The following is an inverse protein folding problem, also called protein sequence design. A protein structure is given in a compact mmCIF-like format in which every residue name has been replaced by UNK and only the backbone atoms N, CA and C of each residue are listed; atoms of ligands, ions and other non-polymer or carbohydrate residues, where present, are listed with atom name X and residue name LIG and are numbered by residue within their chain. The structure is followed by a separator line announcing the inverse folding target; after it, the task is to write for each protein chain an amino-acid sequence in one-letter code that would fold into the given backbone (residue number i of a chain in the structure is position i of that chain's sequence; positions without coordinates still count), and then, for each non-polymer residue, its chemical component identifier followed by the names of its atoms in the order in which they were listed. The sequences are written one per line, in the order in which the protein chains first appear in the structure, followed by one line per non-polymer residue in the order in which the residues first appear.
data_IF_247772596146
#
_entry.id   IF_247772596146
#
_cell.length_a   1.000
_cell.length_b   1.000
_cell.length_c   1.000
_cell.angle_alpha   90.00
_cell.angle_beta   90.00
_cell.angle_gamma   90.00
#
_symmetry.space_group_name_H-M   'P 1'
#
loop_
_entity.id
_entity.type
_entity.pdbx_description
1 polymer ?
#
# COMPACT_ATOMS: atom_id res chain seq x y z
N UNK A 1 43.05 21.02 42.17
CA UNK A 1 43.15 21.69 41.15
C UNK A 1 42.23 22.58 41.08
N UNK A 2 43.43 24.10 40.42
CA UNK A 2 42.81 25.35 40.25
C UNK A 2 41.93 25.71 39.26
N UNK A 3 41.07 26.35 39.51
CA UNK A 3 40.43 26.70 38.06
C UNK A 3 41.28 27.13 36.69
N UNK A 4 42.10 27.50 36.98
CA UNK A 4 43.28 27.46 35.39
C UNK A 4 43.43 26.19 34.82
N UNK A 5 43.34 25.37 36.05
CA UNK A 5 43.86 23.84 34.98
C UNK A 5 42.71 23.38 34.66
N UNK A 6 41.32 23.62 34.88
CA UNK A 6 40.53 23.70 34.22
C UNK A 6 40.46 24.17 32.74
N UNK A 7 40.13 25.22 33.12
CA UNK A 7 40.27 25.89 31.79
C UNK A 7 41.16 25.76 30.09
N UNK A 8 42.23 25.30 30.97
CA UNK A 8 43.36 24.63 29.88
C UNK A 8 43.31 22.59 29.73
N UNK A 9 42.71 22.21 30.73
CA UNK A 9 42.38 21.02 30.16
C UNK A 9 40.68 20.75 29.09
N UNK A 10 40.13 21.93 29.24
CA UNK A 10 38.84 22.20 27.70
C UNK A 10 39.31 22.81 26.53
N UNK A 11 40.36 23.81 26.86
CA UNK A 11 41.07 23.94 25.84
C UNK A 11 41.84 23.28 24.78
N UNK A 12 42.24 22.36 25.40
CA UNK A 12 43.10 20.97 25.02
C UNK A 12 42.09 19.74 24.21
N UNK A 13 41.06 19.79 25.08
CA UNK A 13 39.73 19.14 24.33
C UNK A 13 39.28 19.58 23.48
N UNK A 14 39.33 20.61 23.26
CA UNK A 14 38.65 21.14 22.51
C UNK A 14 39.65 21.61 20.90
N UNK A 15 40.70 21.53 21.47
CA UNK A 15 41.80 21.38 20.35
C UNK A 15 41.85 19.91 19.67
N UNK A 16 41.83 19.35 20.51
CA UNK A 16 41.73 17.62 20.11
C UNK A 16 40.84 17.59 19.38
N UNK A 17 39.55 18.04 19.34
CA UNK A 17 38.37 17.50 18.32
C UNK A 17 38.32 18.34 17.03
N UNK A 18 39.26 19.53 16.86
CA UNK A 18 39.27 20.30 16.07
C UNK A 18 39.99 19.52 15.12
N UNK A 19 41.07 18.72 15.59
CA UNK A 19 42.58 17.92 14.58
C UNK A 19 41.69 16.42 14.26
N UNK A 20 40.60 15.89 15.03
CA UNK A 20 39.89 14.40 14.63
C UNK A 20 39.02 14.90 13.43
N UNK A 21 38.48 16.36 12.99
CA UNK A 21 37.75 16.43 12.00
C UNK A 21 38.49 17.36 10.58
N UNK A 22 39.68 17.53 10.95
CA UNK A 22 40.72 17.99 9.82
C UNK A 22 41.22 16.69 9.04
N UNK A 23 41.30 15.54 9.16
CA UNK A 23 41.62 14.34 8.37
C UNK A 23 40.90 13.93 7.75
N UNK A 24 39.51 14.72 7.19
CA UNK A 24 38.94 14.05 5.48
C UNK A 24 40.01 14.41 5.03
N UNK A 25 40.50 13.48 4.82
CA UNK A 25 41.13 13.06 2.94
C UNK A 25 40.70 14.01 2.06
N UNK A 26 41.39 15.02 1.69
CA UNK A 26 40.79 15.27 0.51
C UNK A 26 41.23 14.42 -0.74
N UNK A 27 40.04 13.48 -0.82
CA UNK A 27 39.80 12.46 -1.85
C UNK A 27 40.47 13.97 -3.23
N UNK A 28 41.64 13.70 -3.69
CA UNK A 28 41.42 14.57 -4.82
C UNK A 28 41.33 14.25 -5.77
N UNK A 29 39.65 14.13 -6.47
CA UNK A 29 38.35 13.93 -7.46
C UNK A 29 39.86 14.36 -8.24
N UNK A 30 40.25 12.81 -9.29
CA UNK A 30 40.96 12.89 -10.61
C UNK A 30 40.01 13.84 -11.59
N UNK A 31 39.57 14.88 -11.53
CA UNK A 31 38.45 15.43 -12.37
C UNK A 31 38.94 14.86 -13.70
N UNK A 32 38.42 14.62 -14.79
CA UNK A 32 38.23 14.72 -15.97
C UNK A 32 38.65 15.97 -16.35
N UNK A 33 39.66 16.36 -17.45
CA UNK A 33 40.25 17.51 -18.14
C UNK A 33 40.42 16.93 -19.20
N UNK A 34 40.86 18.12 -20.15
CA UNK A 34 41.70 18.04 -21.62
C UNK A 34 40.91 17.20 -22.75
N UNK A 35 41.34 16.50 -23.13
CA UNK A 35 40.98 15.47 -24.18
C UNK A 35 40.08 14.74 -24.16
N UNK A 36 40.56 13.94 -23.08
CA UNK A 36 39.51 12.61 -22.03
C UNK A 36 38.24 13.03 -21.92
N UNK A 37 38.26 14.25 -21.05
CA UNK A 37 36.96 15.09 -20.72
C UNK A 37 36.21 15.10 -22.22
N UNK A 38 36.58 15.94 -23.12
CA UNK A 38 35.57 16.13 -24.74
C UNK A 38 35.26 14.41 -24.96
N UNK A 39 36.05 13.65 -25.21
CA UNK A 39 35.81 12.03 -25.49
C UNK A 39 34.83 11.60 -24.52
N UNK A 40 34.89 11.56 -23.19
CA UNK A 40 34.13 10.95 -22.64
C UNK A 40 32.92 11.82 -22.57
N UNK A 41 32.45 13.59 -22.73
CA UNK A 41 31.56 13.49 -22.98
C UNK A 41 30.76 13.70 -24.53
N UNK A 42 31.61 13.45 -25.42
CA UNK A 42 30.79 13.00 -26.58
C UNK A 42 30.28 11.57 -26.21
N UNK A 43 30.91 10.62 -26.30
CA UNK A 43 30.62 9.41 -25.85
C UNK A 43 29.40 8.90 -25.15
N UNK A 44 29.30 9.53 -24.02
CA UNK A 44 28.13 9.77 -23.17
C UNK A 44 27.24 10.34 -23.96
N UNK A 45 26.84 11.31 -24.60
CA UNK A 45 25.95 12.05 -25.24
C UNK A 45 25.62 10.98 -26.19
N UNK A 46 26.40 10.29 -26.88
CA UNK A 46 25.67 9.51 -27.78
C UNK A 46 25.42 8.31 -27.58
N UNK A 47 25.64 8.09 -26.34
CA UNK A 47 24.94 6.90 -25.58
C UNK A 47 23.71 7.11 -25.19
N UNK A 48 23.35 8.16 -24.87
CA UNK A 48 21.82 8.58 -24.42
C UNK A 48 21.17 8.71 -25.32
N UNK A 49 21.94 9.38 -26.58
CA UNK A 49 21.20 9.61 -27.77
C UNK A 49 20.64 8.42 -28.47
N UNK A 50 21.67 7.20 -28.48
CA UNK A 50 21.46 5.49 -28.62
C UNK A 50 20.15 4.89 -28.44
N UNK A 51 20.46 5.30 -26.80
CA UNK A 51 19.21 4.59 -25.58
C UNK A 51 18.49 6.00 -25.95
N UNK A 52 17.76 6.71 -26.46
CA UNK A 52 16.50 7.31 -26.65
C UNK A 52 15.76 6.95 -28.08
N UNK A 53 16.84 6.76 -29.01
CA UNK A 53 16.55 5.80 -30.33
C UNK A 53 16.04 4.64 -30.10
N UNK A 54 16.49 3.83 -28.65
CA UNK A 54 16.11 2.19 -29.08
C UNK A 54 17.26 1.51 -29.08
N UNK A 55 18.20 1.93 -30.07
CA UNK A 55 19.68 1.22 -30.48
C UNK A 55 20.41 1.03 -29.24
N UNK A 56 20.03 0.18 -28.21
CA UNK A 56 20.47 -0.04 -26.59
C UNK A 56 21.79 -0.99 -27.08
N UNK A 57 22.33 -1.51 -28.20
CA UNK A 57 23.58 -2.16 -28.44
C UNK A 57 24.41 -0.77 -28.29
N UNK A 58 24.50 0.24 -29.31
CA UNK A 58 25.11 0.91 -29.44
C UNK A 58 25.12 1.99 -28.35
N UNK A 59 23.81 1.82 -27.67
CA UNK A 59 24.16 2.57 -25.83
C UNK A 59 25.23 2.19 -24.96
N UNK A 60 25.05 1.05 -24.96
CA UNK A 60 26.26 0.02 -24.07
C UNK A 60 27.35 0.22 -24.77
N UNK A 61 27.54 -0.13 -25.98
CA UNK A 61 29.14 0.00 -26.57
C UNK A 61 30.00 1.61 -25.86
N UNK A 62 29.01 2.54 -26.48
CA UNK A 62 29.29 4.15 -25.73
C UNK A 62 29.48 4.44 -23.99
N UNK A 63 28.78 3.91 -23.44
CA UNK A 63 28.92 3.83 -22.15
C UNK A 63 29.82 3.66 -21.38
N UNK A 64 30.47 2.17 -22.45
CA UNK A 64 31.17 0.98 -21.77
C UNK A 64 33.03 1.86 -22.20
N UNK A 65 32.87 2.59 -23.85
CA UNK A 65 33.71 3.54 -24.16
C UNK A 65 33.98 4.61 -22.51
N UNK A 66 32.99 5.52 -22.50
CA UNK A 66 33.06 6.25 -20.96
C UNK A 66 33.49 5.52 -19.54
N UNK A 67 33.17 4.65 -20.01
CA UNK A 67 33.84 3.31 -18.33
C UNK A 67 35.27 3.31 -18.92
N UNK A 68 35.88 3.57 -19.71
CA UNK A 68 37.22 3.18 -20.05
C UNK A 68 38.33 4.57 -19.94
N UNK A 69 37.73 5.67 -20.37
CA UNK A 69 37.97 6.77 -19.71
C UNK A 69 37.84 7.01 -18.81
N UNK A 70 37.00 7.19 -17.88
CA UNK A 70 37.13 7.09 -16.50
C UNK A 70 35.69 6.35 -15.93
N UNK A 71 36.36 5.76 -14.82
CA UNK A 71 35.35 4.54 -14.54
C UNK A 71 34.86 5.14 -12.99
N UNK A 72 34.98 6.44 -12.80
CA UNK A 72 34.24 6.45 -11.58
C UNK A 72 33.00 7.34 -11.70
N UNK A 73 32.47 7.43 -12.84
CA UNK A 73 31.32 8.19 -13.34
C UNK A 73 30.36 7.30 -12.51
N UNK A 74 29.28 7.92 -11.86
CA UNK A 74 28.20 7.52 -11.12
C UNK A 74 27.14 7.13 -12.48
N UNK A 75 26.76 8.76 -13.18
CA UNK A 75 25.99 8.72 -14.14
C UNK A 75 26.32 7.83 -14.98
N UNK A 76 27.37 7.67 -15.87
CA UNK A 76 27.60 6.02 -17.20
C UNK A 76 27.01 4.64 -16.09
N UNK A 77 26.92 4.63 -14.90
CA UNK A 77 26.90 3.38 -14.16
C UNK A 77 24.88 3.12 -14.22
N UNK A 78 24.61 4.40 -13.56
CA UNK A 78 23.09 4.03 -13.87
C UNK A 78 22.63 4.24 -15.26
N UNK A 79 23.21 4.67 -16.03
CA UNK A 79 22.94 4.77 -17.57
C UNK A 79 22.81 3.54 -18.02
N UNK A 80 24.19 2.70 -17.88
CA UNK A 80 24.34 1.29 -18.48
C UNK A 80 23.46 0.10 -17.60
N UNK A 81 23.15 0.60 -16.54
CA UNK A 81 22.29 -0.34 -15.27
C UNK A 81 20.79 -0.47 -15.75
N UNK A 82 20.65 1.47 -15.93
CA UNK A 82 18.87 1.30 -16.56
C UNK A 82 18.79 0.67 -18.00
N UNK A 83 19.94 0.26 -19.02
CA UNK A 83 19.56 -0.91 -20.16
C UNK A 83 19.64 -2.13 -19.36
N UNK A 84 20.60 -2.65 -19.29
CA UNK A 84 20.81 -3.74 -18.31
C UNK A 84 19.24 -4.49 -17.60
N UNK A 85 18.80 -3.94 -16.71
CA UNK A 85 17.44 -4.17 -16.37
C UNK A 85 16.16 -4.47 -16.88
N UNK A 86 16.85 -4.14 -18.17
CA UNK A 86 15.31 -4.82 -19.87
C UNK A 86 15.50 -5.94 -19.21
N UNK A 87 16.68 -7.03 -19.44
CA UNK A 87 16.87 -8.46 -19.62
C UNK A 87 16.78 -9.01 -18.11
N UNK A 88 16.94 -10.45 -18.56
CA UNK A 88 16.71 -11.29 -16.89
C UNK A 88 17.38 -11.07 -15.69
N UNK A 89 19.09 -11.09 -16.16
CA UNK A 89 19.85 -10.87 -15.07
C UNK A 89 20.11 -9.42 -14.42
N UNK A 90 19.99 -9.78 -13.55
CA UNK A 90 20.09 -8.35 -12.30
C UNK A 90 21.06 -8.28 -11.87
N UNK A 91 22.04 -9.24 -12.03
CA UNK A 91 23.71 -9.50 -11.29
C UNK A 91 24.53 -8.42 -11.63
N UNK A 92 24.72 -8.04 -12.77
CA UNK A 92 25.77 -6.69 -13.17
C UNK A 92 24.56 -5.53 -13.14
N UNK A 93 23.88 -4.88 -13.28
CA UNK A 93 23.06 -4.18 -13.12
C UNK A 93 23.04 -3.73 -11.30
N UNK A 94 22.75 -4.79 -10.48
CA UNK A 94 22.99 -4.44 -8.93
C UNK A 94 23.97 -4.17 -8.55
N UNK A 95 25.39 -4.81 -8.87
CA UNK A 95 27.09 -4.04 -8.89
C UNK A 95 26.61 -3.03 -9.18
N UNK A 96 26.65 -2.45 -10.90
CA UNK A 96 27.08 -1.25 -11.36
C UNK A 96 25.77 0.10 -10.29
N UNK A 97 24.76 -0.25 -9.88
CA UNK A 97 24.05 1.23 -8.84
C UNK A 97 24.25 0.53 -7.60
N UNK A 98 24.84 -0.34 -7.09
CA UNK A 98 25.51 0.08 -5.48
C UNK A 98 26.55 0.82 -5.76
N UNK A 99 28.24 0.74 -6.92
CA UNK A 99 29.08 1.68 -7.51
C UNK A 99 28.32 3.07 -7.37
N UNK A 100 27.06 2.82 -8.06
CA UNK A 100 26.80 4.43 -8.32
C UNK A 100 26.47 5.30 -6.87
N UNK A 101 25.37 4.54 -6.71
CA UNK A 101 25.03 5.15 -5.17
C UNK A 101 26.19 4.92 -4.03
N UNK A 102 27.10 4.44 -4.25
CA UNK A 102 28.29 4.98 -3.70
C UNK A 102 28.89 5.72 -3.86
N UNK A 103 29.65 6.27 -4.79
CA UNK A 103 29.87 7.81 -5.83
C UNK A 103 28.78 8.81 -5.54
N UNK A 104 27.42 8.78 -5.32
CA UNK A 104 26.87 9.32 -5.40
C UNK A 104 25.58 8.88 -4.09
N UNK A 105 25.60 9.13 -3.04
CA UNK A 105 24.90 8.63 -2.05
C UNK A 105 23.38 9.26 -1.60
N UNK A 106 23.21 10.59 -2.44
CA UNK A 106 21.89 11.31 -2.14
C UNK A 106 21.45 11.43 -3.16
N UNK A 107 21.61 10.72 -4.80
CA UNK A 107 21.01 11.21 -5.90
C UNK A 107 19.87 9.64 -5.47
N UNK A 108 18.62 10.46 -6.11
CA UNK A 108 17.15 9.94 -5.79
C UNK A 108 17.23 9.06 -6.79
N UNK A 109 17.57 9.34 -7.95
CA UNK A 109 17.24 8.42 -8.71
C UNK A 109 17.96 6.98 -8.81
N UNK A 110 19.60 7.16 -8.76
CA UNK A 110 20.25 5.79 -8.57
C UNK A 110 20.04 4.91 -7.05
N UNK A 111 19.33 5.69 -5.59
CA UNK A 111 18.31 4.95 -5.01
C UNK A 111 17.30 3.96 -5.57
N UNK A 112 16.36 4.74 -6.47
CA UNK A 112 15.93 4.51 -6.84
C UNK A 112 15.48 3.01 -7.90
N UNK A 113 16.36 3.51 -8.60
CA UNK A 113 16.82 2.66 -9.37
C UNK A 113 17.63 0.97 -8.84
N UNK A 114 18.58 1.32 -7.76
CA UNK A 114 19.35 0.50 -6.49
C UNK A 114 17.81 -0.36 -6.11
N UNK A 115 16.79 0.49 -5.34
CA UNK A 115 15.63 -0.28 -4.47
C UNK A 115 14.71 -1.08 -5.49
N UNK A 116 14.84 -1.20 -6.84
CA UNK A 116 13.99 -1.42 -7.85
C UNK A 116 14.53 -2.72 -7.93
N UNK A 117 16.28 -2.91 -8.47
CA UNK A 117 16.89 -3.86 -8.77
C UNK A 117 16.74 -5.32 -7.30
N UNK A 118 16.87 -4.18 -6.50
CA UNK A 118 16.79 -4.97 -5.20
C UNK A 118 15.55 -6.02 -4.64
N UNK A 119 14.28 -5.47 -5.37
CA UNK A 119 13.20 -5.60 -5.31
C UNK A 119 13.11 -6.71 -6.53
N UNK A 120 13.04 -6.70 -7.65
CA UNK A 120 13.41 -7.55 -8.73
C UNK A 120 14.10 -8.77 -8.44
N UNK A 121 15.30 -8.90 -7.67
CA UNK A 121 15.88 -9.94 -7.06
C UNK A 121 15.46 -10.48 -5.45
N UNK A 122 14.39 -9.90 -5.01
CA UNK A 122 13.59 -10.58 -3.70
C UNK A 122 14.52 -10.22 -2.14
N UNK A 123 15.24 -8.79 -2.71
CA UNK A 123 16.39 -8.64 -1.69
C UNK A 123 15.46 -7.82 -0.82
N UNK A 124 14.54 -8.03 -0.30
CA UNK A 124 13.73 -7.04 0.21
C UNK A 124 14.29 -5.96 1.51
N UNK A 125 14.97 -6.58 1.98
CA UNK A 125 15.64 -6.26 3.15
C UNK A 125 16.63 -5.06 2.97
N UNK A 126 17.07 -5.21 2.31
CA UNK A 126 18.11 -4.39 1.56
C UNK A 126 17.49 -3.34 0.71
N UNK A 127 16.17 -3.40 0.00
CA UNK A 127 15.53 -2.61 -0.47
C UNK A 127 14.77 -1.58 0.54
N UNK A 128 13.79 -1.80 1.34
CA UNK A 128 13.48 -1.30 2.90
C UNK A 128 14.52 -0.38 3.10
N UNK A 129 16.47 -0.93 3.29
CA UNK A 129 17.27 0.15 3.99
C UNK A 129 17.39 1.20 2.87
N UNK A 130 17.34 1.28 1.44
CA UNK A 130 17.29 2.31 0.32
C UNK A 130 16.09 2.77 0.89
N UNK A 131 15.16 2.74 1.14
CA UNK A 131 13.93 3.50 0.95
C UNK A 131 13.89 3.88 2.63
N UNK A 132 14.61 3.38 3.70
CA UNK A 132 15.02 4.09 4.75
C UNK A 132 15.83 5.39 4.75
N UNK A 133 16.70 5.28 3.65
CA UNK A 133 17.90 6.35 3.86
C UNK A 133 16.85 7.25 2.37
N UNK A 134 16.19 7.31 1.51
CA UNK A 134 15.17 7.97 0.90
C UNK A 134 14.30 8.84 1.36
N UNK A 135 14.01 8.46 2.65
CA UNK A 135 13.02 8.92 3.41
C UNK A 135 13.84 9.87 4.17
N UNK A 136 14.65 9.36 5.06
CA UNK A 136 15.43 10.48 6.11
C UNK A 136 15.87 11.49 4.59
N UNK A 137 16.55 11.86 3.62
CA UNK A 137 16.63 12.60 2.95
C UNK A 137 15.39 13.63 2.24
N UNK A 138 14.45 12.66 1.72
CA UNK A 138 12.98 13.21 1.41
C UNK A 138 12.01 13.14 2.36
N UNK A 139 11.58 13.34 3.66
CA UNK A 139 10.72 12.87 4.73
C UNK A 139 8.98 13.35 3.95
N UNK A 140 9.48 14.55 2.55
CA UNK A 140 8.23 15.27 2.36
C UNK A 140 7.36 14.17 1.62
N UNK A 141 8.41 13.22 0.92
CA UNK A 141 7.77 12.33 -0.48
C UNK A 141 7.13 11.07 0.48
N UNK A 142 5.46 11.38 0.51
CA UNK A 142 5.01 10.24 1.13
C UNK A 142 4.69 8.86 0.30
N UNK A 143 5.28 9.04 -0.75
CA UNK A 143 5.33 7.38 -1.49
C UNK A 143 6.63 6.39 -1.04
N UNK A 144 7.42 6.96 -0.46
CA UNK A 144 8.40 5.96 0.10
C UNK A 144 8.08 5.26 1.23
N UNK A 145 7.38 6.08 2.08
CA UNK A 145 6.95 5.10 3.22
C UNK A 145 6.12 4.41 2.61
N UNK A 146 4.68 4.68 1.81
CA UNK A 146 4.44 3.65 1.32
C UNK A 146 4.79 2.29 0.92
N UNK A 147 5.62 2.32 -0.35
CA UNK A 147 6.11 1.99 -1.00
C UNK A 147 7.22 0.72 0.56
N UNK A 148 7.78 1.36 0.95
CA UNK A 148 8.68 0.60 2.09
C UNK A 148 7.58 -0.40 3.41
N UNK A 149 6.51 0.14 3.69
CA UNK A 149 5.28 -0.60 3.60
C UNK A 149 4.77 -1.57 3.57
N UNK A 150 4.74 -1.68 1.87
CA UNK A 150 4.17 -2.82 1.06
C UNK A 150 5.22 -3.99 0.77
N UNK A 151 6.81 -3.35 1.12
CA UNK A 151 7.79 -4.21 1.20
C UNK A 151 7.64 -5.11 2.20
N UNK A 152 7.52 -4.03 3.45
CA UNK A 152 7.74 -5.22 4.65
C UNK A 152 6.66 -6.09 4.58
N UNK A 153 5.46 -5.71 4.20
CA UNK A 153 4.41 -6.67 3.67
C UNK A 153 4.32 -7.55 3.08
N UNK A 154 5.16 -7.79 2.33
CA UNK A 154 4.87 -8.58 1.56
C UNK A 154 6.09 -10.04 1.71
N UNK A 155 6.84 -9.78 3.13
CA UNK A 155 7.53 -10.54 3.31
C UNK A 155 7.15 -10.97 5.21
N UNK A 156 5.87 -10.37 5.43
CA UNK A 156 5.03 -10.47 6.44
C UNK A 156 5.64 -10.07 7.61
N UNK A 157 6.76 -9.22 7.92
CA UNK A 157 6.93 -8.07 8.53
C UNK A 157 6.49 -7.68 9.17
N UNK A 158 5.18 -7.72 9.56
CA UNK A 158 4.32 -6.13 10.12
C UNK A 158 4.94 -5.55 11.01
N UNK A 159 5.46 -6.09 12.06
CA UNK A 159 6.28 -5.02 13.47
C UNK A 159 6.57 -3.76 12.43
N UNK A 160 7.73 -3.93 11.47
CA UNK A 160 8.52 -3.15 10.62
C UNK A 160 7.50 -2.04 9.55
N UNK A 161 6.25 -2.81 9.01
CA UNK A 161 5.84 -2.24 8.35
C UNK A 161 4.69 -1.02 9.05
N UNK A 162 4.45 -1.64 10.06
CA UNK A 162 3.85 -1.19 11.07
C UNK A 162 4.74 0.28 11.84
N UNK A 163 5.78 0.30 12.20
CA UNK A 163 6.87 1.29 12.64
C UNK A 163 7.47 2.27 11.34
N UNK A 164 7.07 2.12 9.63
CA UNK A 164 7.24 2.92 8.82
C UNK A 164 6.28 3.67 8.72
N UNK A 165 4.63 3.35 9.22
CA UNK A 165 3.40 4.10 9.27
C UNK A 165 3.23 4.53 10.51
N UNK A 166 4.28 4.42 11.93
CA UNK A 166 4.44 5.32 12.78
C UNK A 166 5.04 6.45 12.21
N UNK A 167 5.70 6.16 11.40
CA UNK A 167 6.94 7.54 11.06
C UNK A 167 6.34 8.31 10.12
N UNK A 168 5.29 7.95 9.49
CA UNK A 168 3.87 8.38 8.21
C UNK A 168 3.35 9.27 8.72
N UNK A 169 2.72 8.84 10.08
CA UNK A 169 2.05 9.71 10.86
C UNK A 169 2.31 10.73 11.99
N UNK A 170 3.78 10.40 12.31
CA UNK A 170 4.29 11.31 12.75
C UNK A 170 4.39 12.78 11.98
N UNK A 171 4.90 12.42 10.53
CA UNK A 171 5.32 13.26 9.58
C UNK A 171 4.40 14.29 8.55
N UNK A 172 3.24 13.42 8.55
CA UNK A 172 2.32 13.86 8.26
C UNK A 172 0.69 14.03 8.98
N UNK A 173 0.31 13.56 9.62
CA UNK A 173 -0.53 13.37 10.52
C UNK A 173 -1.25 12.22 10.52
N UNK A 174 -2.61 12.07 10.85
CA UNK A 174 -3.19 11.44 10.87
C UNK A 174 -4.47 11.42 9.46
N UNK A 175 -3.78 10.01 8.46
CA UNK A 175 -4.30 10.02 7.14
C UNK A 175 -5.25 8.50 7.32
N UNK A 176 -5.83 8.84 6.72
CA UNK A 176 -7.44 7.69 6.99
C UNK A 176 -6.61 6.35 6.13
N UNK A 177 -5.94 6.66 5.09
CA UNK A 177 -5.37 5.36 4.38
C UNK A 177 -4.39 4.31 5.47
N UNK A 178 -3.74 5.41 5.88
CA UNK A 178 -2.16 4.90 6.94
C UNK A 178 -3.01 4.20 8.29
N UNK A 179 -4.22 4.62 8.78
CA UNK A 179 -4.47 4.48 9.18
C UNK A 179 -5.30 2.84 9.46
N UNK A 180 -6.11 2.82 8.29
CA UNK A 180 -6.81 1.59 8.15
C UNK A 180 -5.45 0.44 8.14
N UNK A 181 -4.89 0.37 7.04
CA UNK A 181 -3.95 -0.02 7.14
C UNK A 181 -3.01 -0.47 8.04
N UNK A 182 -2.47 0.00 9.07
CA UNK A 182 -1.64 -0.19 10.36
C UNK A 182 -2.31 -1.02 11.13
N UNK A 183 -4.23 -0.61 11.28
CA UNK A 183 -5.00 -1.51 12.23
C UNK A 183 -5.25 -2.52 11.43
N UNK A 184 -5.15 -3.75 9.68
CA UNK A 184 -4.86 -4.21 9.01
C UNK A 184 -3.91 -5.09 10.00
N UNK A 185 -2.64 -4.68 9.75
CA UNK A 185 -1.41 -5.39 9.91
C UNK A 185 -1.81 -5.70 10.90
N UNK A 186 -2.05 -4.86 12.08
CA UNK A 186 -2.71 -4.91 13.95
C UNK A 186 -3.58 -6.80 13.78
N UNK A 187 -4.63 -6.24 12.81
CA UNK A 187 -5.61 -7.31 12.78
C UNK A 187 -5.04 -9.06 12.17
N UNK A 188 -3.77 -9.06 11.11
CA UNK A 188 -3.18 -9.98 10.78
C UNK A 188 -2.15 -10.57 12.05
N UNK A 189 -1.58 -9.99 12.78
CA UNK A 189 -0.82 -10.16 14.02
C UNK A 189 -1.40 -10.40 15.06
N UNK A 190 -2.94 -10.91 15.07
CA UNK A 190 -3.97 -10.87 16.27
C UNK A 190 -4.04 -9.71 17.20
N UNK A 191 -3.95 -8.63 17.17
CA UNK A 191 -3.51 -7.99 17.85
C UNK A 191 -4.80 -6.82 17.86
N UNK A 192 -5.78 -7.21 18.14
CA UNK A 192 -7.01 -6.53 17.81
C UNK A 192 -7.31 -5.41 18.81
N UNK A 193 -6.39 -5.35 19.68
CA UNK A 193 -6.13 -4.30 21.22
C UNK A 193 -5.81 -3.03 20.14
N UNK A 194 -4.23 -3.14 19.72
CA UNK A 194 -4.02 -2.06 18.77
C UNK A 194 -4.96 -1.59 17.82
N UNK A 195 -4.84 -2.93 17.05
CA UNK A 195 -5.94 -2.84 15.71
C UNK A 195 -7.22 -1.57 15.97
N UNK A 196 -7.68 -2.00 17.51
CA UNK A 196 -8.80 -1.04 17.45
C UNK A 196 -8.19 0.70 18.24
N UNK A 197 -7.40 0.55 18.74
CA UNK A 197 -7.03 1.88 19.24
C UNK A 197 -6.42 2.55 17.57
N UNK A 198 -6.22 2.60 16.81
CA UNK A 198 -6.16 2.46 15.65
C UNK A 198 -7.09 3.15 15.02
N UNK A 199 -8.08 2.30 14.78
CA UNK A 199 -9.30 2.80 14.03
C UNK A 199 -9.71 4.02 15.13
N UNK A 200 -9.95 3.98 16.50
CA UNK A 200 -10.47 4.86 16.96
C UNK A 200 -10.13 6.23 17.30
N UNK A 201 -8.63 6.15 16.40
CA UNK A 201 -7.98 7.99 16.14
C UNK A 201 -9.24 8.29 15.10
N UNK A 202 -9.80 7.42 13.74
CA UNK A 202 -10.54 8.00 13.24
C UNK A 202 -11.93 8.26 13.46
N UNK A 203 -12.10 7.26 14.53
CA UNK A 203 -13.85 7.80 14.95
C UNK A 203 -13.84 8.63 16.05
N UNK A 204 -12.29 9.36 16.47
CA UNK A 204 -12.66 10.46 17.24
C UNK A 204 -12.07 11.78 16.28
N UNK A 205 -11.43 11.44 14.77
CA UNK A 205 -11.40 12.67 13.99
C UNK A 205 -12.58 12.94 13.20
N UNK A 206 -13.59 11.91 13.16
CA UNK A 206 -14.45 11.92 12.28
C UNK A 206 -15.92 11.80 12.80
N UNK A 207 -16.38 12.28 14.11
CA UNK A 207 -17.31 11.61 14.66
C UNK A 207 -18.69 11.39 13.81
N UNK A 208 -19.18 12.14 12.91
CA UNK A 208 -19.57 12.30 12.03
C UNK A 208 -19.93 10.78 10.99
N UNK A 209 -19.07 10.29 11.11
CA UNK A 209 -18.85 9.06 10.30
C UNK A 209 -18.72 8.07 10.49
N UNK A 210 -20.16 7.45 10.12
CA UNK A 210 -20.35 5.85 11.22
C UNK A 210 -19.80 4.60 10.86
N UNK A 211 -19.19 5.15 9.24
CA UNK A 211 -18.32 4.14 8.57
C UNK A 211 -16.64 3.93 9.35
N UNK A 212 -16.28 4.11 10.33
CA UNK A 212 -15.11 3.58 11.24
C UNK A 212 -15.86 3.02 12.71
N UNK A 213 -16.75 3.56 13.34
CA UNK A 213 -17.94 2.62 13.77
C UNK A 213 -17.87 1.18 13.48
N UNK A 214 -18.72 0.97 12.15
CA UNK A 214 -19.05 0.05 11.33
C UNK A 214 -17.26 -0.65 11.22
N UNK A 215 -16.42 -0.58 10.26
CA UNK A 215 -14.95 -1.12 10.85
C UNK A 215 -14.38 -1.59 11.72
N UNK A 216 -14.52 -0.94 12.81
CA UNK A 216 -14.78 -1.15 14.37
C UNK A 216 -15.47 -2.18 14.48
N UNK A 217 -16.36 -2.37 14.44
CA UNK A 217 -17.51 -3.73 14.81
C UNK A 217 -17.16 -5.03 14.35
N UNK A 218 -16.64 -4.57 12.19
CA UNK A 218 -16.12 -5.74 12.17
C UNK A 218 -14.75 -6.33 12.27
N UNK A 219 -13.85 -5.27 12.60
CA UNK A 219 -12.45 -6.12 13.59
C UNK A 219 -13.18 -6.66 14.84
N UNK A 220 -13.78 -6.09 15.61
CA UNK A 220 -14.38 -7.21 16.68
C UNK A 220 -14.82 -8.67 16.72
N UNK A 221 -15.58 -8.63 15.56
CA UNK A 221 -16.80 -9.72 15.00
C UNK A 221 -15.69 -10.48 14.12
N UNK A 222 -14.66 -10.14 13.83
CA UNK A 222 -13.67 -11.29 12.99
C UNK A 222 -12.64 -11.47 14.14
N UNK A 223 -12.79 -11.14 15.55
CA UNK A 223 -11.63 -11.64 16.36
C UNK A 223 -12.22 -12.90 17.75
N UNK A 224 -13.79 -12.88 17.23
CA UNK A 224 -14.09 -13.39 18.34
C UNK A 224 -15.24 -12.87 19.40
N UNK A 225 -14.91 -10.92 19.09
CA UNK A 225 -15.41 -10.19 20.29
C UNK A 225 -16.72 -9.98 19.94
N UNK A 226 -17.71 -11.04 19.16
CA UNK A 226 -18.81 -10.97 19.52
C UNK A 226 -19.81 -9.97 19.96
N UNK A 227 -20.06 -9.71 21.45
CA UNK A 227 -20.42 -8.66 22.25
C UNK A 227 -20.28 -6.87 22.07
N UNK A 228 -18.73 -6.93 21.70
CA UNK A 228 -18.44 -5.77 21.51
C UNK A 228 -18.52 -5.23 19.91
N UNK A 229 -18.60 -6.02 18.58
CA UNK A 229 -18.90 -5.62 18.00
C UNK A 229 -20.17 -5.98 17.44
N UNK A 230 -21.41 -6.20 18.39
CA UNK A 230 -22.77 -5.84 17.99
C UNK A 230 -23.10 -4.70 18.84
N UNK A 231 -23.05 -4.29 19.73
CA UNK A 231 -23.27 -3.46 20.87
C UNK A 231 -22.43 -2.07 19.76
N UNK A 232 -21.69 -1.84 19.43
CA UNK A 232 -21.28 -1.12 17.93
C UNK A 232 -22.41 -0.68 16.62
N UNK A 233 -22.58 -2.05 16.35
CA UNK A 233 -23.25 -2.07 14.70
C UNK A 233 -24.72 -1.41 15.95
N UNK A 234 -25.34 -2.21 16.89
CA UNK A 234 -26.79 -1.65 17.64
C UNK A 234 -26.92 -0.62 17.64
N UNK A 235 -25.97 0.20 17.76
CA UNK A 235 -25.48 1.76 18.58
C UNK A 235 -25.67 2.26 16.74
N UNK A 236 -24.60 2.20 15.97
CA UNK A 236 -24.74 3.02 14.88
C UNK A 236 -26.60 3.19 14.05
N UNK A 237 -27.05 1.49 14.31
CA UNK A 237 -28.41 1.38 13.90
C UNK A 237 -29.64 2.31 14.51
N UNK A 238 -29.23 2.45 16.07
CA UNK A 238 -30.18 3.43 17.02
C UNK A 238 -29.90 4.88 16.43
N UNK A 239 -28.39 5.33 16.25
CA UNK A 239 -28.11 6.47 15.83
C UNK A 239 -28.36 7.37 14.53
N UNK A 240 -28.22 6.29 13.56
CA UNK A 240 -28.73 6.21 11.91
C UNK A 240 -29.51 5.15 11.46
N UNK A 241 -30.90 5.28 11.49
CA UNK A 241 -32.08 4.33 11.32
C UNK A 241 -31.88 3.65 9.87
N UNK A 242 -31.28 4.73 9.30
CA UNK A 242 -31.49 4.81 7.79
C UNK A 242 -30.13 4.26 7.04
N UNK A 243 -29.17 3.83 8.24
CA UNK A 243 -27.92 2.98 7.81
C UNK A 243 -28.09 1.59 7.11
N UNK A 244 -28.01 1.89 5.41
CA UNK A 244 -27.80 0.46 4.79
C UNK A 244 -27.01 -0.27 5.28
N UNK A 245 -25.72 0.30 5.05
CA UNK A 245 -24.09 -0.61 5.29
C UNK A 245 -24.36 -1.69 6.53
N UNK A 246 -25.00 -1.00 7.56
CA UNK A 246 -24.65 -1.71 8.88
C UNK A 246 -25.32 -2.66 8.76
N UNK A 247 -27.33 -1.96 8.46
CA UNK A 247 -28.10 -2.89 8.46
C UNK A 247 -27.57 -4.08 7.74
N UNK A 248 -26.84 -4.35 6.12
CA UNK A 248 -26.78 -5.01 5.55
C UNK A 248 -25.45 -6.23 6.30
N UNK A 249 -24.97 -5.65 7.03
CA UNK A 249 -23.84 -6.32 8.03
C UNK A 249 -24.45 -7.20 9.34
N UNK A 250 -25.41 -6.54 9.65
CA UNK A 250 -26.56 -7.33 10.65
C UNK A 250 -26.63 -8.58 10.23
N UNK A 251 -27.14 -8.48 9.02
CA UNK A 251 -27.88 -9.20 7.85
C UNK A 251 -27.28 -10.46 7.26
N UNK A 252 -25.68 -10.14 7.02
CA UNK A 252 -24.55 -11.16 6.91
C UNK A 252 -24.19 -11.43 7.88
N UNK A 253 -23.80 -11.17 8.84
CA UNK A 253 -23.89 -12.08 10.68
C UNK A 253 -24.81 -12.96 10.88
N UNK A 254 -25.97 -12.31 11.23
CA UNK A 254 -27.26 -12.99 11.70
C UNK A 254 -26.99 -14.86 10.47
N UNK A 255 -26.56 -14.31 8.83
CA UNK A 255 -26.79 -15.30 7.87
C UNK A 255 -26.19 -16.62 8.54
N UNK A 256 -24.99 -16.16 9.11
CA UNK A 256 -23.33 -16.58 9.29
C UNK A 256 -23.70 -17.25 10.72
N UNK A 257 -24.41 -17.24 11.13
CA UNK A 257 -25.28 -17.87 12.78
C UNK A 257 -26.66 -18.66 12.41
N UNK A 258 -27.29 -18.69 11.27
CA UNK A 258 -28.37 -19.63 10.75
C UNK A 258 -29.24 -18.77 11.78
N UNK A 259 -30.03 -17.77 12.22
CA UNK A 259 -30.50 -17.20 12.58
C UNK A 259 -31.49 -16.61 11.26
N UNK A 260 -32.04 -17.00 10.73
CA UNK A 260 -33.29 -16.63 9.40
C UNK A 260 -33.87 -15.45 9.81
N UNK A 261 -34.30 -15.46 10.85
CA UNK A 261 -35.68 -14.48 11.48
C UNK A 261 -35.13 -13.06 11.68
N UNK A 262 -33.52 -12.93 11.96
CA UNK A 262 -33.37 -11.77 12.20
C UNK A 262 -31.96 -11.27 10.81
N UNK A 263 -31.94 -12.48 9.57
CA UNK A 263 -31.29 -12.04 8.47
C UNK A 263 -32.19 -11.15 7.87
N UNK A 264 -33.76 -12.27 7.44
CA UNK A 264 -34.96 -11.60 6.83
C UNK A 264 -35.40 -10.36 7.05
N UNK A 265 -35.53 -9.92 8.39
CA UNK A 265 -35.96 -8.45 9.42
C UNK A 265 -34.68 -7.49 8.56
N UNK A 266 -32.94 -7.98 8.91
CA UNK A 266 -32.24 -6.70 8.23
C UNK A 266 -32.27 -6.58 6.76
N UNK A 267 -32.24 -7.46 6.11
CA UNK A 267 -32.54 -7.47 4.52
C UNK A 267 -33.85 -6.72 3.98
N UNK A 268 -34.93 -7.12 4.57
CA UNK A 268 -36.26 -5.89 3.86
C UNK A 268 -36.21 -5.18 4.77
N UNK A 269 -35.58 -4.54 6.47
CA UNK A 269 -35.36 -3.23 6.42
C UNK A 269 -34.76 -2.38 5.69
N UNK A 270 -33.51 -2.91 4.76
CA UNK A 270 -32.56 -1.72 3.71
C UNK A 270 -33.56 -2.01 2.25
N UNK A 271 -34.26 -3.08 1.42
CA UNK A 271 -34.62 -3.48 0.65
C UNK A 271 -35.88 -2.14 0.35
N UNK A 272 -36.77 -2.21 1.63
CA UNK A 272 -37.97 -1.14 1.54
C UNK A 272 -37.41 0.19 2.06
N UNK A 273 -36.29 0.52 2.40
CA UNK A 273 -35.85 1.82 2.85
C UNK A 273 -36.06 2.39 1.41
N UNK A 274 -36.52 3.72 1.57
CA UNK A 274 -36.35 4.61 0.19
C UNK A 274 -34.79 5.47 0.42
N UNK A 275 -34.42 5.60 1.65
CA UNK A 275 -33.05 6.82 2.09
C UNK A 275 -31.90 5.73 1.29
N UNK A 276 -31.97 4.39 1.30
CA UNK A 276 -31.14 3.58 0.66
C UNK A 276 -30.86 3.47 -0.20
N UNK A 277 -29.57 3.61 -1.45
CA UNK A 277 -29.39 3.92 -2.42
C UNK A 277 -29.68 2.42 -3.11
N UNK A 278 -30.57 2.06 -4.11
CA UNK A 278 -31.24 1.32 -5.31
C UNK A 278 -29.73 0.65 -5.67
N UNK A 279 -28.38 1.39 -5.84
CA UNK A 279 -27.08 1.09 -6.03
C UNK A 279 -26.89 -0.30 -5.31
N UNK A 280 -26.61 0.16 -3.82
CA UNK A 280 -26.20 -0.61 -2.59
C UNK A 280 -27.19 -2.07 -2.44
N UNK A 281 -28.52 -1.81 -2.71
CA UNK A 281 -29.60 -2.88 -2.71
C UNK A 281 -29.10 -3.54 -3.91
N UNK A 282 -28.86 -3.45 -4.87
CA UNK A 282 -28.49 -4.09 -5.97
C UNK A 282 -27.42 -5.01 -5.94
N UNK A 283 -26.40 -4.24 -5.49
CA UNK A 283 -25.09 -4.91 -5.35
C UNK A 283 -24.81 -5.50 -4.23
N UNK A 284 -26.02 -5.56 -2.78
CA UNK A 284 -25.92 -7.12 -2.23
C UNK A 284 -26.74 -7.83 -2.83
N UNK A 285 -27.52 -8.01 -3.46
CA UNK A 285 -28.45 -8.46 -3.76
C UNK A 285 -27.67 -9.54 -5.09
N UNK A 286 -26.71 -9.24 -5.80
CA UNK A 286 -25.54 -10.08 -6.51
C UNK A 286 -24.29 -10.58 -5.94
N UNK A 287 -24.23 -9.77 -4.76
CA UNK A 287 -23.12 -10.46 -3.70
C UNK A 287 -23.62 -11.70 -3.45
N UNK A 288 -25.11 -12.17 -2.84
CA UNK A 288 -25.67 -12.97 -2.18
C UNK A 288 -25.97 -14.32 -3.59
N UNK A 289 -26.08 -13.35 -4.28
CA UNK A 289 -26.53 -14.79 -5.69
C UNK A 289 -24.76 -14.95 -5.89
N UNK A 290 -24.18 -14.53 -6.36
CA UNK A 290 -22.77 -15.05 -6.90
C UNK A 290 -21.89 -15.63 -5.55
N UNK A 291 -22.17 -15.80 -4.52
CA UNK A 291 -21.58 -16.45 -3.13
C UNK A 291 -22.48 -17.63 -2.75
N UNK A 292 -24.06 -17.66 -3.87
CA UNK A 292 -24.90 -18.51 -3.12
C UNK A 292 -24.67 -20.18 -2.26
N UNK A 293 -23.35 -20.64 -2.40
CA UNK A 293 -23.07 -21.93 -1.64
C UNK A 293 -22.47 -21.62 -0.57
N UNK A 294 -21.66 -20.49 -0.51
CA UNK A 294 -21.49 -20.64 0.70
C UNK A 294 -22.59 -19.21 1.97
N UNK A 295 -23.60 -18.82 1.09
CA UNK A 295 -24.51 -18.45 1.74
C UNK A 295 -25.40 -18.47 2.63
N UNK A 296 -25.52 -20.13 2.31
CA UNK A 296 -26.97 -20.46 3.30
C UNK A 296 -28.04 -20.32 2.69
N UNK A 297 -28.37 -19.48 1.60
CA UNK A 297 -29.74 -19.32 1.17
C UNK A 297 -29.83 -19.72 0.08
N UNK A 298 -30.88 -19.99 -0.14
CA UNK A 298 -31.50 -20.76 -1.41
C UNK A 298 -31.67 -19.46 -2.47
N UNK A 299 -31.67 -19.85 -4.12
CA UNK A 299 -31.74 -19.26 -4.66
C UNK A 299 -33.42 -18.83 -5.03
N UNK A 300 -34.22 -19.60 -4.76
CA UNK A 300 -36.08 -18.69 -4.03
C UNK A 300 -35.94 -17.97 -3.35
N UNK A 301 -35.05 -18.15 -2.41
CA UNK A 301 -35.56 -16.77 -0.99
C UNK A 301 -34.59 -15.27 -1.30
N UNK A 302 -33.26 -15.83 -2.37
CA UNK A 302 -33.09 -14.49 -2.86
C UNK A 302 -34.16 -14.02 -3.72
N UNK A 303 -34.49 -14.60 -5.36
CA UNK A 303 -35.22 -14.29 -5.71
C UNK A 303 -36.87 -13.14 -5.28
N UNK A 304 -37.35 -14.10 -4.12
CA UNK A 304 -38.27 -13.12 -3.29
C UNK A 304 -37.28 -11.91 -3.12
N UNK A 305 -36.44 -11.82 -2.82
CA UNK A 305 -35.59 -10.59 -2.47
C UNK A 305 -35.60 -9.91 -3.57
N UNK A 306 -35.14 -9.97 -4.35
CA UNK A 306 -35.17 -9.19 -6.75
C UNK A 306 -36.55 -8.60 -6.52
N UNK A 307 -37.86 -9.73 -6.08
CA UNK A 307 -38.96 -9.48 -6.44
C UNK A 307 -39.40 -8.41 -6.00
N UNK A 308 -39.30 -8.31 -4.35
CA UNK A 308 -39.52 -6.73 -2.86
C UNK A 308 -38.83 -5.68 -4.16
N UNK A 309 -38.20 -6.03 -4.65
CA UNK A 309 -37.33 -4.75 -4.71
C UNK A 309 -37.83 -4.37 -5.95
N UNK A 310 -38.12 -5.30 -7.39
CA UNK A 310 -38.86 -4.87 -8.52
C UNK A 310 -40.08 -4.51 -8.43
N UNK A 311 -41.28 -4.63 -7.11
CA UNK A 311 -42.35 -4.45 -6.90
C UNK A 311 -42.36 -2.77 -6.64
N UNK A 312 -41.36 -2.61 -5.80
CA UNK A 312 -41.24 -1.16 -5.15
C UNK A 312 -40.46 -0.20 -5.94
N UNK A 313 -39.32 -0.46 -7.07
CA UNK A 313 -38.97 0.00 -7.92
C UNK A 313 -38.73 -0.39 -9.26
N UNK A 314 -40.11 -0.25 -9.79
CA UNK A 314 -40.09 -1.13 -11.29
C UNK A 314 -39.52 -0.46 -12.13
N UNK A 315 -39.38 0.99 -11.99
CA UNK A 315 -38.39 1.75 -13.47
C UNK A 315 -37.02 1.76 -12.80
N UNK A 316 -36.71 1.22 -12.07
CA UNK A 316 -35.11 1.31 -11.76
C UNK A 316 -34.26 0.57 -12.51
N UNK A 317 -33.48 1.34 -13.49
CA UNK A 317 -32.82 0.29 -14.87
C UNK A 317 -31.88 -0.73 -13.90
N UNK A 318 -31.26 -0.56 -12.84
CA UNK A 318 -30.52 -1.45 -12.12
C UNK A 318 -31.17 -2.92 -11.46
N UNK A 319 -32.47 -2.17 -11.08
CA UNK A 319 -33.15 -3.05 -10.31
C UNK A 319 -33.66 -4.50 -11.51
N UNK A 320 -34.32 -3.81 -12.85
CA UNK A 320 -34.48 -4.37 -13.66
C UNK A 320 -33.55 -5.26 -14.16
N UNK A 321 -32.34 -4.80 -14.37
CA UNK A 321 -31.43 -5.24 -14.89
C UNK A 321 -31.19 -6.87 -13.66
N UNK A 322 -30.88 -6.25 -12.67
CA UNK A 322 -30.44 -7.68 -11.72
C UNK A 322 -32.03 -8.52 -11.75
N UNK A 323 -33.05 -8.18 -11.92
CA UNK A 323 -34.02 -9.48 -12.50
C UNK A 323 -34.44 -9.88 -13.53
N UNK A 324 -33.56 -9.27 -14.62
CA UNK A 324 -33.26 -9.92 -15.99
C UNK A 324 -32.03 -10.81 -16.09
N UNK A 325 -30.77 -10.58 -15.07
CA UNK A 325 -29.53 -11.51 -14.99
C UNK A 325 -30.38 -12.70 -13.82
N UNK A 326 -31.09 -12.47 -12.82
CA UNK A 326 -31.74 -13.69 -12.30
C UNK A 326 -32.55 -14.60 -13.04
N UNK A 327 -33.57 -14.38 -14.02
CA UNK A 327 -34.34 -15.08 -14.68
C UNK A 327 -32.90 -15.73 -15.22
N UNK A 328 -32.23 -15.24 -16.23
CA UNK A 328 -31.42 -16.01 -17.22
C UNK A 328 -30.92 -16.89 -16.53
N UNK A 329 -30.33 -16.89 -14.80
CA UNK A 329 -29.39 -17.82 -13.97
C UNK A 329 -30.33 -19.36 -13.97
N UNK A 330 -31.30 -18.52 -13.41
CA UNK A 330 -32.62 -19.11 -12.78
C UNK A 330 -32.65 -20.31 -13.58
N UNK A 331 -33.24 -19.37 -14.67
CA UNK A 331 -33.69 -20.60 -15.80
C UNK A 331 -32.87 -21.57 -16.55
N UNK A 332 -31.23 -21.45 -16.77
CA UNK A 332 -30.53 -22.38 -17.02
C UNK A 332 -30.51 -23.31 -16.12
N UNK A 333 -30.59 -22.99 -14.14
CA UNK A 333 -30.60 -24.15 -13.56
C UNK A 333 -31.95 -25.53 -13.52
N UNK A 334 -32.83 -24.30 -13.87
CA UNK A 334 -34.35 -25.12 -13.78
C UNK A 334 -34.32 -25.86 -15.11
N UNK A 335 -34.17 -25.95 -16.06
CA UNK A 335 -33.66 -26.78 -17.57
C UNK A 335 -32.81 -27.73 -17.22
N UNK A 336 -32.29 -28.03 -16.16
CA UNK A 336 -31.00 -29.29 -16.01
C UNK A 336 -32.18 -29.86 -14.92
N UNK A 337 -33.42 -29.45 -13.87
CA UNK A 337 -34.08 -30.50 -12.71
C UNK A 337 -34.92 -31.19 -13.90
N UNK A 338 -35.41 -30.76 -15.13
CA UNK A 338 -36.56 -31.43 -15.54
C UNK A 338 -35.99 -32.70 -16.47
N UNK A 339 -34.65 -33.28 -16.76
CA UNK A 339 -34.25 -34.03 -17.19
C UNK A 339 -33.71 -35.20 -16.30
N UNK A 340 -34.45 -35.40 -15.48
CA UNK A 340 -34.52 -36.71 -14.66
C UNK A 340 -35.43 -37.70 -14.40
#
# INVERSE_FOLDING_TARGET
MTKLGRLLFVFLLLLCTTQLFADKKKVVESTLEGEAKVQFDYAFMEGVRCKVLGDLKSAIAYFDQCMKIYNKSAAVRYELSSILVLGEDYTLPLQLMREAVELEPTNIWYNLLLANILQRKSMIEEACKVYDKLILLHPEREDFYIVETDLYSSVEKWDKAINVLDRYEKQFGISEPAIIEKAKLYSKMNDVKNASVEIMKLVKKYPEKTDYLGLLAELYLSHDQEKKGLQLLNKIVKNDPDNGFVRLYLADYYRTKNDSLNTEKYIRSVLLNDKVENGLKVQYLLKLLVNQNDANISLDHIYSYVQVLLEKYPEDIAVRTLNADFLKRYNTKGAFSCTF
#
